data_IF_081106869370
#
_entry.id   IF_081106869370
#
_cell.length_a   1.000
_cell.length_b   1.000
_cell.length_c   1.000
_cell.angle_alpha   90.00
_cell.angle_beta   90.00
_cell.angle_gamma   90.00
#
_symmetry.space_group_name_H-M   'P 1'
#
loop_
_entity.id
_entity.type
_entity.pdbx_description
1 polymer ?
#
# COMPACT_ATOMS: atom_id res chain seq x y z
N UNK A 1 -40.51 7.97 -26.95
CA UNK A 1 -41.09 7.22 -26.11
C UNK A 1 -40.05 6.25 -24.99
N UNK A 2 -39.07 6.41 -25.10
CA UNK A 2 -37.98 5.49 -23.74
C UNK A 2 -37.59 7.35 -22.93
N UNK A 3 -37.42 7.84 -23.75
CA UNK A 3 -36.96 9.62 -23.46
C UNK A 3 -38.16 10.11 -22.43
N UNK A 4 -39.89 9.85 -22.88
CA UNK A 4 -40.89 10.37 -22.23
C UNK A 4 -41.01 9.50 -20.95
N UNK A 5 -40.79 8.15 -21.12
CA UNK A 5 -41.01 7.32 -19.75
C UNK A 5 -39.79 7.69 -18.50
N UNK A 6 -38.62 7.81 -19.45
CA UNK A 6 -37.25 8.32 -18.56
C UNK A 6 -37.73 9.72 -17.90
N UNK A 7 -38.52 10.73 -18.53
CA UNK A 7 -38.80 11.64 -17.84
C UNK A 7 -40.16 11.93 -16.66
N UNK A 8 -40.96 10.72 -16.70
CA UNK A 8 -42.13 10.66 -16.17
C UNK A 8 -41.44 9.97 -14.91
N UNK A 9 -40.26 8.91 -14.50
CA UNK A 9 -39.88 8.79 -13.63
C UNK A 9 -39.09 10.21 -12.92
N UNK A 10 -38.24 10.64 -13.61
CA UNK A 10 -37.42 12.28 -13.25
C UNK A 10 -38.49 13.03 -11.96
N UNK A 11 -39.46 13.14 -13.19
CA UNK A 11 -41.13 14.42 -12.79
C UNK A 11 -41.29 13.87 -11.10
N UNK A 12 -41.75 12.42 -11.05
CA UNK A 12 -42.11 11.62 -10.01
C UNK A 12 -41.40 11.48 -9.31
N UNK A 13 -40.33 11.50 -8.94
CA UNK A 13 -38.95 11.08 -8.22
C UNK A 13 -39.41 9.90 -7.70
N UNK A 14 -40.04 8.55 -8.48
CA UNK A 14 -40.29 7.21 -7.99
C UNK A 14 -39.18 6.91 -8.53
N UNK A 15 -38.79 5.53 -7.61
CA UNK A 15 -38.02 4.47 -8.24
C UNK A 15 -38.51 3.84 -9.79
N UNK A 16 -36.98 3.61 -10.76
CA UNK A 16 -37.09 2.89 -11.73
C UNK A 16 -36.95 1.59 -11.60
N UNK A 17 -37.39 1.06 -12.42
CA UNK A 17 -37.44 -0.62 -12.67
C UNK A 17 -37.18 -1.37 -13.95
N UNK A 18 -36.26 -2.12 -14.42
CA UNK A 18 -36.50 -3.22 -15.24
C UNK A 18 -36.73 -2.65 -16.72
N UNK A 19 -36.29 -1.22 -16.88
CA UNK A 19 -36.50 0.02 -17.86
C UNK A 19 -35.16 -0.41 -18.60
N UNK A 20 -35.35 0.21 -19.85
CA UNK A 20 -34.03 0.08 -21.63
C UNK A 20 -34.10 1.57 -21.69
N UNK A 21 -32.91 2.41 -21.41
CA UNK A 21 -32.61 3.75 -21.57
C UNK A 21 -31.46 3.27 -22.67
N UNK A 22 -31.35 2.68 -23.17
CA UNK A 22 -30.12 2.66 -24.15
C UNK A 22 -29.56 3.41 -24.93
N UNK A 23 -28.24 4.24 -25.03
CA UNK A 23 -28.03 5.63 -25.79
C UNK A 23 -28.43 6.82 -25.53
N UNK A 24 -29.57 6.73 -24.65
CA UNK A 24 -30.29 8.04 -24.56
C UNK A 24 -28.89 9.30 -24.19
N UNK A 25 -29.43 10.64 -24.45
CA UNK A 25 -28.36 12.07 -23.87
C UNK A 25 -29.19 12.20 -23.24
N UNK A 26 -28.92 12.57 -21.58
CA UNK A 26 -29.12 13.00 -20.63
C UNK A 26 -28.59 14.44 -19.92
N UNK A 27 -28.70 15.52 -20.53
CA UNK A 27 -28.24 16.45 -20.42
C UNK A 27 -28.73 17.18 -18.85
N UNK A 28 -28.19 17.98 -17.84
CA UNK A 28 -28.49 18.80 -16.96
C UNK A 28 -29.48 18.62 -16.16
N UNK A 29 -30.13 16.47 -16.02
CA UNK A 29 -30.74 15.99 -15.29
C UNK A 29 -30.57 16.21 -13.94
N UNK A 30 -31.36 16.43 -13.01
CA UNK A 30 -31.51 16.15 -11.91
C UNK A 30 -31.90 14.30 -11.07
N UNK A 31 -31.39 13.33 -10.72
CA UNK A 31 -31.31 12.48 -10.22
C UNK A 31 -30.78 11.94 -9.23
N UNK A 32 -31.12 13.13 -8.49
CA UNK A 32 -30.51 12.97 -6.63
C UNK A 32 -31.76 12.05 -6.17
N UNK A 33 -31.07 11.09 -5.19
CA UNK A 33 -32.09 10.17 -4.69
C UNK A 33 -32.38 8.86 -5.30
N UNK A 34 -32.30 9.17 -6.34
CA UNK A 34 -33.23 8.23 -7.22
C UNK A 34 -33.02 7.04 -7.14
N UNK A 35 -33.63 6.13 -7.08
CA UNK A 35 -33.41 4.43 -7.30
C UNK A 35 -34.01 3.88 -8.08
N UNK A 36 -32.40 3.21 -8.84
CA UNK A 36 -32.47 2.71 -10.24
C UNK A 36 -32.09 1.01 -9.78
N UNK A 37 -33.41 0.18 -10.06
CA UNK A 37 -32.88 -1.30 -10.48
C UNK A 37 -33.20 -2.15 -11.49
N UNK A 38 -31.96 -2.49 -12.29
CA UNK A 38 -32.07 -3.40 -13.80
C UNK A 38 -32.30 -2.78 -14.83
N UNK A 39 -31.92 -1.66 -14.87
CA UNK A 39 -32.64 -0.30 -15.88
C UNK A 39 -31.11 -0.11 -16.97
N UNK A 40 -31.28 -0.88 -17.75
CA UNK A 40 -29.94 -0.37 -18.92
C UNK A 40 -29.76 1.14 -19.50
N UNK A 41 -28.24 1.38 -18.84
CA UNK A 41 -28.12 2.63 -19.11
C UNK A 41 -26.98 2.71 -20.54
N UNK A 42 -26.84 1.44 -20.92
CA UNK A 42 -25.61 1.42 -21.80
C UNK A 42 -25.59 2.46 -23.09
N UNK A 43 -24.39 2.77 -23.30
CA UNK A 43 -23.53 3.75 -24.16
C UNK A 43 -24.48 5.53 -24.14
N UNK A 44 -25.23 5.41 -22.84
CA UNK A 44 -25.55 6.71 -22.28
C UNK A 44 -25.20 7.71 -22.17
N UNK A 45 -25.39 8.95 -22.43
CA UNK A 45 -24.66 9.97 -21.70
C UNK A 45 -25.28 11.09 -20.93
N UNK A 46 -24.62 11.07 -19.89
CA UNK A 46 -24.95 11.71 -18.72
C UNK A 46 -24.19 13.10 -18.62
N UNK A 47 -24.53 13.81 -18.69
CA UNK A 47 -23.59 15.56 -19.19
C UNK A 47 -24.41 16.16 -18.05
N UNK A 48 -23.40 16.90 -17.16
CA UNK A 48 -23.65 17.67 -16.07
C UNK A 48 -25.31 17.38 -15.09
N UNK A 49 -24.65 16.07 -14.74
CA UNK A 49 -26.24 15.41 -14.63
C UNK A 49 -25.56 15.52 -12.91
N UNK A 50 -26.55 15.61 -11.89
CA UNK A 50 -27.01 16.11 -10.33
C UNK A 50 -27.21 14.43 -9.91
N UNK A 51 -26.37 13.75 -9.81
CA UNK A 51 -26.81 12.39 -9.26
C UNK A 51 -26.20 11.86 -7.87
N UNK A 52 -26.19 12.67 -6.95
CA UNK A 52 -26.05 12.78 -5.96
C UNK A 52 -26.74 11.87 -4.80
N UNK A 53 -26.62 10.90 -3.92
CA UNK A 53 -27.20 10.16 -3.48
C UNK A 53 -28.41 9.10 -3.88
N UNK A 54 -27.79 9.05 -5.22
CA UNK A 54 -28.41 7.61 -6.25
C UNK A 54 -28.39 6.67 -5.67
N UNK A 55 -29.22 5.86 -6.31
CA UNK A 55 -28.47 4.39 -5.54
C UNK A 55 -29.03 3.15 -7.62
N UNK A 56 -27.70 2.86 -7.91
CA UNK A 56 -27.80 1.94 -8.55
C UNK A 56 -27.41 0.59 -8.68
N UNK A 57 -28.89 -0.53 -8.62
CA UNK A 57 -28.68 -1.47 -8.38
C UNK A 57 -28.59 -2.53 -9.62
N UNK A 58 -27.77 -3.39 -9.71
CA UNK A 58 -27.61 -4.68 -11.11
C UNK A 58 -27.92 -3.37 -12.53
N UNK A 59 -27.62 -2.16 -12.44
CA UNK A 59 -28.07 -1.87 -14.03
C UNK A 59 -26.64 -2.01 -14.45
N UNK A 60 -26.81 -1.58 -16.01
CA UNK A 60 -25.93 -1.83 -17.07
C UNK A 60 -25.69 -0.09 -17.61
N UNK A 61 -24.04 0.34 -17.89
CA UNK A 61 -23.69 1.22 -18.19
C UNK A 61 -22.92 0.76 -18.94
N UNK A 62 -22.68 -0.74 -19.45
CA UNK A 62 -21.73 -0.44 -20.71
C UNK A 62 -21.42 0.32 -21.83
N UNK A 63 -19.94 0.71 -21.77
CA UNK A 63 -19.60 2.27 -22.69
C UNK A 63 -20.74 3.65 -22.56
N UNK A 64 -21.07 3.99 -21.43
CA UNK A 64 -21.85 4.80 -20.87
C UNK A 64 -20.94 6.11 -21.16
N UNK A 65 -21.10 7.14 -20.58
CA UNK A 65 -19.99 8.16 -20.50
C UNK A 65 -21.08 9.50 -19.69
N UNK A 66 -19.97 9.30 -19.07
CA UNK A 66 -20.22 10.75 -17.59
C UNK A 66 -19.57 11.20 -18.35
N UNK A 67 -20.05 13.09 -18.38
CA UNK A 67 -19.14 14.18 -18.50
C UNK A 67 -19.79 15.59 -17.61
N UNK A 68 -18.91 15.89 -16.37
CA UNK A 68 -18.93 16.84 -15.92
C UNK A 68 -19.87 16.69 -14.89
N UNK A 69 -20.46 15.36 -14.30
CA UNK A 69 -21.70 14.92 -13.69
C UNK A 69 -21.54 14.31 -12.10
N UNK A 70 -21.99 15.33 -10.96
CA UNK A 70 -21.96 14.59 -10.02
C UNK A 70 -22.43 13.42 -9.30
N UNK A 71 -21.30 12.59 -8.69
CA UNK A 71 -21.82 11.27 -8.33
C UNK A 71 -21.83 10.99 -6.75
N UNK A 72 -21.55 12.57 -6.04
CA UNK A 72 -21.13 12.13 -4.81
C UNK A 72 -22.74 11.53 -3.78
N UNK A 73 -22.18 10.45 -2.82
CA UNK A 73 -22.49 9.96 -2.33
C UNK A 73 -23.77 9.30 -3.00
N UNK A 74 -23.40 8.93 -4.18
CA UNK A 74 -24.07 7.79 -4.66
C UNK A 74 -23.70 6.43 -4.85
N UNK A 75 -24.21 5.24 -4.97
CA UNK A 75 -24.14 3.62 -4.66
C UNK A 75 -24.30 3.14 -5.97
N UNK A 76 -23.53 2.04 -6.31
CA UNK A 76 -23.62 1.19 -7.44
C UNK A 76 -23.55 0.07 -6.86
N UNK A 77 -24.03 -0.78 -7.26
CA UNK A 77 -24.05 -2.52 -6.66
C UNK A 77 -24.32 -3.00 -7.35
N UNK A 78 -23.85 -4.03 -7.43
CA UNK A 78 -23.55 -5.09 -8.22
C UNK A 78 -24.12 -4.91 -9.95
N UNK A 79 -23.48 -3.56 -10.48
CA UNK A 79 -23.79 -3.23 -11.69
C UNK A 79 -22.68 -3.26 -12.82
N UNK A 80 -22.58 -3.20 -14.12
CA UNK A 80 -22.22 -3.38 -14.81
C UNK A 80 -22.02 -1.75 -15.32
N UNK A 81 -20.19 -1.54 -14.90
CA UNK A 81 -19.88 -0.28 -15.84
C UNK A 81 -18.53 -0.52 -17.08
N UNK A 82 -18.68 -1.49 -17.68
CA UNK A 82 -17.39 -1.93 -18.49
C UNK A 82 -17.50 -1.18 -19.90
N UNK A 83 -16.10 -0.55 -19.34
CA UNK A 83 -15.72 0.17 -20.79
C UNK A 83 -16.43 2.00 -20.61
N UNK A 84 -17.14 2.03 -19.38
CA UNK A 84 -17.37 3.57 -19.05
C UNK A 84 -16.79 4.42 -18.92
N UNK A 85 -16.75 5.69 -19.69
CA UNK A 85 -15.93 7.04 -19.53
C UNK A 85 -16.89 7.80 -18.65
N UNK A 86 -15.85 8.21 -17.68
CA UNK A 86 -15.77 9.00 -16.38
C UNK A 86 -14.96 10.21 -16.44
N UNK A 87 -15.64 11.50 -17.17
CA UNK A 87 -14.72 12.60 -17.38
C UNK A 87 -14.76 13.67 -17.05
N UNK A 88 -13.99 14.54 -15.38
CA UNK A 88 -14.77 15.40 -14.96
C UNK A 88 -15.60 15.24 -14.25
N UNK A 89 -15.64 14.03 -14.14
CA UNK A 89 -17.01 14.14 -12.77
C UNK A 89 -16.61 13.97 -11.31
N UNK A 90 -17.38 14.17 -10.44
CA UNK A 90 -17.30 14.37 -8.62
C UNK A 90 -17.72 12.63 -8.32
N UNK A 91 -16.81 12.27 -7.77
CA UNK A 91 -16.75 11.26 -6.86
C UNK A 91 -16.74 11.19 -5.10
N UNK A 92 -17.33 12.16 -4.49
CA UNK A 92 -17.05 12.36 -3.10
C UNK A 92 -18.13 11.16 -2.46
N UNK A 93 -17.23 10.27 -1.55
CA UNK A 93 -18.49 9.70 -0.62
C UNK A 93 -19.20 8.49 -1.26
N UNK A 94 -18.78 8.20 -2.40
CA UNK A 94 -19.36 7.49 -3.32
C UNK A 94 -18.79 6.13 -2.75
N UNK A 95 -19.51 4.94 -3.37
CA UNK A 95 -19.88 3.74 -3.26
C UNK A 95 -19.76 2.72 -4.59
N UNK A 96 -18.90 2.04 -4.61
CA UNK A 96 -18.66 0.90 -5.73
C UNK A 96 -18.77 -0.29 -5.38
N UNK A 97 -19.82 -1.20 -5.36
CA UNK A 97 -19.66 -2.64 -4.60
C UNK A 97 -20.00 -3.91 -5.74
N UNK A 98 -18.93 -4.69 -5.40
CA UNK A 98 -19.00 -6.01 -6.46
C UNK A 98 -19.67 -5.59 -7.96
N UNK A 99 -19.09 -4.13 -8.50
CA UNK A 99 -19.77 -3.67 -10.15
C UNK A 99 -18.14 -4.34 -10.69
N UNK A 100 -18.66 -4.60 -11.97
CA UNK A 100 -17.49 -4.61 -13.25
C UNK A 100 -17.07 -3.39 -13.90
N UNK A 101 -16.10 -2.82 -13.57
CA UNK A 101 -15.81 -2.07 -13.68
C UNK A 101 -14.77 -2.13 -15.08
N UNK A 102 -14.21 -3.35 -15.71
CA UNK A 102 -13.57 -3.45 -16.40
C UNK A 102 -13.15 -2.33 -17.92
N UNK A 103 -12.07 -2.25 -18.08
CA UNK A 103 -11.96 -0.69 -18.97
C UNK A 103 -12.45 0.15 -18.79
N UNK A 104 -13.20 0.70 -17.62
CA UNK A 104 -13.42 1.80 -17.32
C UNK A 104 -12.29 3.20 -17.42
N UNK A 105 -12.41 4.24 -17.49
CA UNK A 105 -11.91 4.95 -17.66
C UNK A 105 -11.86 6.21 -16.79
N UNK A 106 -11.26 6.72 -15.60
CA UNK A 106 -11.80 7.84 -15.05
C UNK A 106 -11.06 8.75 -15.32
N UNK A 107 -11.04 10.15 -15.87
CA UNK A 107 -10.33 11.17 -16.59
C UNK A 107 -10.74 12.88 -15.92
N UNK A 108 -9.87 13.02 -15.24
CA UNK A 108 -9.64 14.44 -14.25
C UNK A 108 -10.84 14.33 -13.43
N UNK A 109 -10.85 13.66 -13.03
CA UNK A 109 -12.08 13.17 -11.75
C UNK A 109 -11.55 13.82 -10.34
N UNK A 110 -12.58 14.15 -9.78
CA UNK A 110 -12.01 13.95 -8.26
C UNK A 110 -12.73 13.27 -7.38
N UNK A 111 -11.93 12.16 -6.85
CA UNK A 111 -12.28 11.14 -6.17
C UNK A 111 -11.74 10.93 -4.73
N UNK A 112 -12.92 11.12 -3.54
CA UNK A 112 -12.63 11.65 -1.89
C UNK A 112 -13.54 10.46 -1.24
N UNK A 113 -12.77 10.44 -0.33
CA UNK A 113 -13.94 9.26 0.46
C UNK A 113 -14.72 8.05 -0.19
N UNK A 114 -13.97 7.86 -1.73
CA UNK A 114 -14.82 6.49 -2.17
C UNK A 114 -13.87 5.12 -1.89
N UNK A 115 -15.53 4.24 -2.14
CA UNK A 115 -14.87 2.88 -1.87
C UNK A 115 -15.30 2.16 -2.82
N UNK A 116 -14.38 1.68 -3.41
CA UNK A 116 -14.56 0.39 -4.25
C UNK A 116 -13.99 -1.14 -3.76
N UNK A 117 -15.21 -1.71 -3.44
CA UNK A 117 -15.28 -2.81 -3.06
C UNK A 117 -15.59 -4.46 -3.74
N UNK A 118 -15.08 -5.15 -4.01
CA UNK A 118 -14.92 -6.35 -4.89
C UNK A 118 -15.33 -5.72 -6.33
N UNK A 119 -15.04 -4.43 -6.41
CA UNK A 119 -14.84 -4.61 -7.78
C UNK A 119 -13.92 -4.86 -9.07
N UNK A 120 -14.20 -4.93 -10.18
CA UNK A 120 -13.43 -5.80 -11.32
C UNK A 120 -13.00 -4.56 -12.12
N UNK A 121 -11.73 -4.01 -12.02
CA UNK A 121 -10.87 -2.78 -12.95
C UNK A 121 -10.35 -2.98 -13.70
N UNK A 122 -10.34 -4.48 -14.19
CA UNK A 122 -8.87 -5.15 -15.48
C UNK A 122 -8.71 -4.33 -16.50
N UNK A 123 -7.16 -3.72 -17.00
CA UNK A 123 -7.14 -2.79 -18.31
C UNK A 123 -8.21 -1.36 -18.12
N UNK A 124 -8.95 -0.80 -16.84
CA UNK A 124 -8.99 0.28 -16.55
C UNK A 124 -8.19 1.56 -16.19
N UNK A 125 -8.50 2.43 -16.63
CA UNK A 125 -7.46 3.96 -16.13
C UNK A 125 -8.18 4.90 -15.15
N UNK A 126 -7.40 5.37 -14.10
CA UNK A 126 -7.21 6.48 -13.40
C UNK A 126 -6.22 7.60 -14.01
N UNK A 127 -6.66 8.67 -14.72
CA UNK A 127 -5.61 9.61 -15.13
C UNK A 127 -6.31 11.25 -14.84
N UNK A 128 -4.90 11.79 -14.34
CA UNK A 128 -5.02 13.16 -13.80
C UNK A 128 -6.24 13.70 -13.33
N UNK A 129 -6.69 12.72 -12.46
CA UNK A 129 -7.98 12.65 -11.45
C UNK A 129 -6.89 13.03 -10.16
N UNK A 130 -7.92 13.45 -9.24
CA UNK A 130 -7.42 13.74 -7.27
C UNK A 130 -7.89 12.37 -7.16
N UNK A 131 -7.42 11.64 -6.54
CA UNK A 131 -7.52 10.47 -5.56
C UNK A 131 -6.95 10.74 -4.20
N UNK A 132 -8.03 10.91 -3.12
CA UNK A 132 -7.86 11.51 -1.74
C UNK A 132 -8.83 10.44 -0.84
N UNK A 133 -7.98 9.86 0.06
CA UNK A 133 -8.83 8.42 1.52
C UNK A 133 -9.61 7.86 0.50
N UNK A 134 -9.44 7.29 -0.52
CA UNK A 134 -10.06 6.59 -1.50
C UNK A 134 -9.48 4.84 -1.05
N UNK A 135 -10.59 3.92 -0.76
CA UNK A 135 -10.27 2.52 -0.61
C UNK A 135 -10.29 1.68 -1.60
N UNK A 136 -9.58 1.16 -2.02
CA UNK A 136 -9.58 -0.35 -2.99
C UNK A 136 -9.57 -1.51 -1.79
N UNK A 137 -10.67 -2.29 -1.91
CA UNK A 137 -10.50 -3.68 -1.04
C UNK A 137 -11.47 -4.80 -1.97
N UNK A 138 -10.47 -5.95 -1.88
CA UNK A 138 -10.79 -6.94 -2.60
C UNK A 138 -11.01 -6.96 -3.95
N UNK A 139 -10.56 -5.81 -4.75
CA UNK A 139 -10.45 -5.20 -6.06
C UNK A 139 -9.71 -6.00 -6.93
N UNK A 140 -9.73 -6.32 -8.11
CA UNK A 140 -9.28 -6.76 -9.21
C UNK A 140 -8.90 -5.39 -9.73
N UNK A 141 -7.35 -5.26 -9.95
CA UNK A 141 -6.87 -4.23 -10.52
C UNK A 141 -5.82 -4.40 -11.42
N UNK A 142 -6.06 -6.24 -11.87
CA UNK A 142 -4.94 -6.33 -13.20
C UNK A 142 -5.20 -5.74 -14.03
N UNK A 143 -3.49 -4.83 -14.75
CA UNK A 143 -3.29 -4.17 -15.63
C UNK A 143 -3.98 -2.73 -15.10
N UNK A 144 -5.06 -2.58 -14.43
CA UNK A 144 -5.53 -1.07 -14.15
C UNK A 144 -4.05 -0.26 -14.14
N UNK A 145 -4.37 1.22 -14.35
CA UNK A 145 -2.96 1.76 -14.12
C UNK A 145 -3.68 2.97 -13.78
N UNK A 146 -2.68 3.69 -12.85
CA UNK A 146 -3.20 4.82 -11.77
C UNK A 146 -2.05 6.08 -12.80
N UNK A 147 -1.30 6.14 -13.83
CA UNK A 147 -0.82 6.79 -14.77
C UNK A 147 -1.47 8.33 -14.66
N UNK A 148 0.00 9.20 -13.79
CA UNK A 148 -0.90 10.57 -13.82
C UNK A 148 -1.55 11.40 -12.85
N UNK A 149 -1.98 10.03 -12.09
CA UNK A 149 -3.35 10.16 -10.97
C UNK A 149 -2.12 10.87 -10.31
N UNK A 150 -3.12 11.47 -9.10
CA UNK A 150 -2.81 12.26 -7.73
C UNK A 150 -3.22 11.45 -6.88
N UNK A 151 -2.18 10.46 -5.86
CA UNK A 151 -2.91 9.61 -4.62
C UNK A 151 -2.10 9.79 -3.56
N UNK A 152 -3.14 10.36 -2.85
CA UNK A 152 -2.84 10.54 -1.09
C UNK A 152 -3.77 9.72 -0.57
N UNK A 153 -2.72 9.00 0.58
CA UNK A 153 -3.85 8.37 1.81
C UNK A 153 -4.49 7.67 1.29
N UNK A 154 -4.31 6.47 0.10
CA UNK A 154 -4.98 5.56 -0.49
C UNK A 154 -4.77 4.38 0.23
N UNK A 155 -5.47 3.28 0.68
CA UNK A 155 -5.89 2.01 1.06
C UNK A 155 -5.94 1.42 0.13
N UNK A 156 -4.99 0.23 0.04
CA UNK A 156 -5.61 -0.96 -0.90
C UNK A 156 -5.33 -2.35 0.64
N UNK A 157 -6.00 -2.89 0.25
CA UNK A 157 -6.30 -4.17 1.56
C UNK A 157 -6.81 -5.27 0.86
N UNK A 158 -6.35 -6.64 0.20
CA UNK A 158 -6.53 -7.58 0.09
C UNK A 158 -6.26 -7.88 -1.47
N UNK A 159 -5.64 -7.13 -1.99
CA UNK A 159 -5.28 -7.06 -3.48
C UNK A 159 -4.07 -7.71 -3.97
N UNK A 160 -3.72 -8.30 -5.05
CA UNK A 160 -3.20 -8.02 -6.10
C UNK A 160 -2.54 -7.62 -7.09
N UNK A 161 -1.65 -6.92 -6.40
CA UNK A 161 -1.19 -5.62 -6.96
C UNK A 161 0.20 -5.87 -8.21
N UNK A 162 0.50 -7.37 -8.36
CA UNK A 162 1.67 -7.68 -9.06
C UNK A 162 1.93 -7.42 -10.65
N UNK A 163 0.13 -7.03 -11.29
CA UNK A 163 -0.39 -6.95 -12.78
C UNK A 163 -0.69 -5.18 -12.70
N UNK A 164 -0.68 -4.29 -11.54
CA UNK A 164 -0.86 -3.33 -11.55
C UNK A 164 -0.02 -2.36 -11.99
N UNK A 165 -0.68 -1.20 -12.83
CA UNK A 165 0.91 -0.04 -12.86
C UNK A 165 1.09 0.81 -12.43
N UNK A 166 1.93 1.54 -11.49
CA UNK A 166 2.16 2.17 -10.27
C UNK A 166 3.37 2.32 -10.59
N UNK A 167 3.93 2.97 -11.75
CA UNK A 167 5.47 3.83 -12.39
C UNK A 167 5.62 4.91 -12.08
N UNK A 168 3.87 5.48 -11.87
CA UNK A 168 4.13 7.38 -11.93
C UNK A 168 4.15 8.11 -10.63
N UNK A 169 3.60 7.45 -9.76
CA UNK A 169 2.71 8.12 -8.48
C UNK A 169 4.05 8.42 -7.34
N UNK A 170 3.51 9.56 -6.70
CA UNK A 170 4.20 9.76 -5.33
C UNK A 170 3.11 8.81 -4.28
N UNK A 171 3.75 7.68 -4.04
CA UNK A 171 3.53 7.47 -2.78
C UNK A 171 3.14 8.34 -1.65
N UNK A 172 2.31 8.91 -0.70
CA UNK A 172 2.74 9.70 0.11
C UNK A 172 1.24 9.26 1.02
N UNK A 173 1.40 8.47 2.21
CA UNK A 173 0.63 7.98 3.12
C UNK A 173 -0.19 6.86 2.55
N UNK A 174 -0.03 6.12 1.85
CA UNK A 174 -0.48 4.83 1.22
C UNK A 174 -0.72 4.08 2.54
N UNK A 175 -1.47 3.13 2.54
CA UNK A 175 -1.70 1.98 3.37
C UNK A 175 -2.03 0.57 2.14
N UNK A 176 -1.03 -0.59 2.64
CA UNK A 176 -1.36 -1.64 1.49
C UNK A 176 -1.22 -2.85 2.78
N UNK A 177 -2.17 -3.21 2.69
CA UNK A 177 -2.56 -4.41 3.95
C UNK A 177 -3.16 -5.69 3.52
N UNK A 178 -2.29 -6.78 3.31
CA UNK A 178 -2.70 -7.96 3.15
C UNK A 178 -2.47 -8.18 1.39
N UNK A 179 -1.75 -7.10 0.76
CA UNK A 179 -1.92 -7.20 -0.57
C UNK A 179 -0.30 -8.08 -0.80
N UNK A 180 -0.36 -8.41 -2.30
CA UNK A 180 0.62 -9.28 -3.35
C UNK A 180 1.06 -8.44 -4.15
N UNK A 181 2.75 -8.00 -3.51
CA UNK A 181 3.51 -7.32 -4.36
C UNK A 181 4.63 -7.67 -5.05
N UNK A 182 4.98 -8.81 -5.03
CA UNK A 182 6.16 -10.17 -5.18
C UNK A 182 6.81 -9.44 -6.59
N UNK A 183 7.56 -9.43 -6.94
CA UNK A 183 8.38 -9.00 -7.79
C UNK A 183 8.69 -7.62 -8.03
N UNK A 184 7.53 -6.95 -7.45
CA UNK A 184 7.53 -5.38 -8.16
C UNK A 184 8.51 -4.74 -8.21
N UNK A 185 8.74 -3.92 -8.82
CA UNK A 185 9.63 -2.51 -8.98
C UNK A 185 9.37 -1.81 -8.10
N UNK A 186 9.67 -0.91 -7.17
CA UNK A 186 9.76 0.02 -6.11
C UNK A 186 11.08 1.08 -6.05
N UNK A 187 12.15 0.74 -7.12
CA UNK A 187 13.72 1.38 -7.16
C UNK A 187 13.33 2.63 -7.53
N UNK A 188 14.27 3.64 -6.46
CA UNK A 188 14.12 5.16 -6.63
C UNK A 188 12.77 5.93 -6.33
N UNK A 189 11.67 5.09 -5.68
CA UNK A 189 10.91 5.47 -5.55
C UNK A 189 10.61 6.16 -4.43
N UNK A 190 9.52 7.23 -3.59
CA UNK A 190 9.65 8.11 -2.89
C UNK A 190 8.15 6.87 -2.32
N UNK A 191 7.89 6.61 -0.91
CA UNK A 191 7.08 5.40 -0.22
C UNK A 191 7.58 6.13 1.15
N UNK A 192 7.11 7.36 1.75
CA UNK A 192 8.03 8.37 2.87
C UNK A 192 6.12 8.17 4.02
N UNK A 193 6.48 7.79 4.94
CA UNK A 193 5.07 7.53 5.74
C UNK A 193 3.93 6.41 5.19
N UNK A 194 4.70 5.26 4.37
CA UNK A 194 3.70 4.63 3.64
C UNK A 194 3.34 3.69 4.83
N UNK A 195 2.38 2.64 5.01
CA UNK A 195 2.18 1.65 5.42
C UNK A 195 1.88 0.31 4.89
N UNK A 196 2.98 -0.57 4.91
CA UNK A 196 2.88 -2.14 4.47
C UNK A 196 2.36 -3.30 5.81
N UNK A 197 1.24 -3.85 5.94
CA UNK A 197 1.00 -4.72 6.69
C UNK A 197 0.67 -6.13 6.47
N UNK A 198 1.14 -7.06 6.97
CA UNK A 198 1.00 -8.64 6.30
C UNK A 198 1.13 -8.55 4.72
N UNK A 199 2.04 -7.75 3.89
CA UNK A 199 1.93 -7.53 2.19
C UNK A 199 2.96 -8.71 1.75
N UNK A 200 2.87 -9.47 0.71
CA UNK A 200 3.59 -10.23 0.22
C UNK A 200 4.53 -9.24 -0.63
N UNK A 201 5.96 -9.29 -0.44
CA UNK A 201 7.00 -8.59 -1.26
C UNK A 201 8.67 -9.57 -2.01
N UNK A 202 7.75 -10.65 -1.94
CA UNK A 202 9.24 -11.23 -2.10
C UNK A 202 10.23 -10.91 -3.01
N UNK A 203 11.42 -11.14 -3.16
CA UNK A 203 11.72 -10.79 -5.11
C UNK A 203 11.50 -9.09 -5.00
N UNK A 204 10.88 -8.17 -4.13
CA UNK A 204 10.72 -7.09 -4.43
C UNK A 204 12.06 -5.25 -4.85
N UNK A 205 11.94 -5.19 -5.90
CA UNK A 205 12.98 -4.14 -5.53
C UNK A 205 12.54 -3.03 -4.98
N UNK A 206 13.35 -2.44 -3.92
CA UNK A 206 13.46 -1.31 -3.50
C UNK A 206 14.72 -0.47 -3.56
N UNK A 207 15.47 -0.82 -4.28
CA UNK A 207 16.58 -0.61 -4.89
C UNK A 207 17.02 1.21 -4.69
N UNK A 208 17.39 2.06 -3.89
CA UNK A 208 17.71 3.76 -3.66
C UNK A 208 16.43 4.03 -3.59
N UNK A 209 15.34 3.53 -3.02
CA UNK A 209 13.99 3.98 -2.55
C UNK A 209 14.12 4.51 -1.22
N UNK A 210 12.93 5.50 -1.62
CA UNK A 210 13.10 6.24 -0.03
C UNK A 210 11.88 5.99 0.65
N UNK A 211 11.87 4.99 1.59
CA UNK A 211 10.72 4.50 2.49
C UNK A 211 10.88 5.62 4.06
N UNK A 212 11.48 6.67 4.29
CA UNK A 212 11.31 7.15 5.62
C UNK A 212 10.32 7.42 6.27
N UNK A 213 10.58 6.76 7.81
CA UNK A 213 9.37 6.66 8.78
C UNK A 213 8.29 5.73 8.20
N UNK A 214 8.39 4.98 6.90
CA UNK A 214 7.39 3.83 6.90
C UNK A 214 7.22 2.78 7.67
N UNK A 215 6.25 1.79 7.60
CA UNK A 215 5.97 0.40 8.41
C UNK A 215 5.73 -0.43 7.30
N UNK A 216 6.59 -1.79 7.88
CA UNK A 216 6.70 -2.96 7.05
C UNK A 216 6.26 -4.23 7.87
N UNK A 217 5.32 -3.98 8.69
CA UNK A 217 5.44 -4.89 9.68
C UNK A 217 4.29 -6.07 9.10
N UNK A 218 5.19 -7.12 9.49
CA UNK A 218 4.69 -8.45 9.62
C UNK A 218 4.78 -8.92 7.95
N UNK A 219 5.23 -8.40 7.39
CA UNK A 219 5.66 -8.15 5.46
C UNK A 219 6.80 -9.17 5.53
N UNK A 220 6.55 -10.30 4.21
CA UNK A 220 7.60 -11.30 3.72
C UNK A 220 8.25 -10.51 2.64
N UNK A 221 9.42 -10.24 2.41
CA UNK A 221 10.20 -9.90 1.70
C UNK A 221 11.77 -10.52 1.39
N UNK A 222 11.13 -11.72 1.47
CA UNK A 222 12.22 -12.24 1.45
C UNK A 222 12.95 -12.46 -0.33
N UNK A 223 14.33 -12.23 -0.53
CA UNK A 223 14.85 -12.21 -1.36
C UNK A 223 14.76 -11.23 -2.33
N UNK A 224 14.44 -9.95 -1.37
CA UNK A 224 14.42 -8.65 -1.73
C UNK A 224 15.72 -7.50 -2.12
N UNK A 225 15.50 -7.16 -3.10
CA UNK A 225 16.58 -6.02 -3.56
C UNK A 225 16.61 -4.70 -2.51
N UNK A 226 17.06 -4.08 -1.74
CA UNK A 226 17.15 -2.95 -0.57
C UNK A 226 18.47 -2.23 -0.74
N UNK A 227 19.42 -2.41 -1.53
CA UNK A 227 20.29 -1.60 -1.38
C UNK A 227 20.11 0.12 -1.89
N UNK A 228 21.25 0.32 -1.08
CA UNK A 228 21.00 1.87 -0.86
C UNK A 228 19.66 2.18 -0.38
N UNK A 229 18.91 1.76 0.14
CA UNK A 229 17.35 2.10 0.47
C UNK A 229 17.66 3.47 1.89
N UNK A 230 16.68 4.33 1.83
CA UNK A 230 17.00 5.23 2.74
C UNK A 230 15.63 4.89 3.59
N UNK A 231 15.84 4.25 4.90
CA UNK A 231 14.63 3.92 5.41
C UNK A 231 14.98 4.47 7.12
N UNK A 232 15.34 5.81 7.18
CA UNK A 232 15.54 6.63 8.80
C UNK A 232 14.27 6.63 9.06
N UNK A 233 14.19 5.97 10.70
CA UNK A 233 12.84 5.89 11.53
C UNK A 233 11.82 4.64 11.00
N UNK A 234 12.51 4.21 9.99
CA UNK A 234 11.33 2.96 9.46
C UNK A 234 11.25 1.54 10.84
N UNK A 235 9.89 1.07 10.57
CA UNK A 235 9.54 -0.12 11.15
C UNK A 235 9.37 -1.37 10.39
N UNK A 236 10.47 -2.57 10.80
CA UNK A 236 10.11 -3.83 9.83
C UNK A 236 10.19 -4.62 11.34
N UNK A 237 9.12 -4.01 12.15
CA UNK A 237 8.34 -5.25 13.35
C UNK A 237 8.17 -6.46 12.57
N UNK A 238 8.70 -7.67 12.99
CA UNK A 238 7.93 -9.20 12.92
C UNK A 238 8.20 -9.23 10.94
N UNK A 239 8.96 -8.48 10.24
CA UNK A 239 9.28 -9.18 9.09
C UNK A 239 10.37 -10.02 8.61
N UNK A 240 10.11 -10.49 7.44
CA UNK A 240 11.07 -11.69 7.30
C UNK A 240 11.86 -10.90 5.98
N UNK A 241 13.02 -11.32 6.26
CA UNK A 241 13.91 -10.29 5.00
C UNK A 241 14.70 -11.68 4.96
N UNK A 242 14.76 -12.75 4.62
CA UNK A 242 15.52 -14.23 4.56
C UNK A 242 16.11 -13.82 2.76
N UNK A 243 17.55 -14.04 3.13
CA UNK A 243 18.13 -13.61 1.96
C UNK A 243 18.54 -12.17 0.91
N UNK A 244 17.83 -11.34 1.33
CA UNK A 244 17.14 -9.89 1.23
C UNK A 244 18.98 -8.66 1.20
N UNK A 245 18.61 -8.25 0.34
CA UNK A 245 20.32 -7.34 0.01
C UNK A 245 19.49 -5.92 0.69
N UNK A 246 20.42 -5.34 1.87
CA UNK A 246 20.46 -3.99 2.27
C UNK A 246 21.74 -3.07 2.26
N UNK A 247 22.48 -3.32 1.06
CA UNK A 247 23.61 -2.81 0.99
C UNK A 247 24.08 -1.47 0.88
N UNK A 248 24.75 -0.64 1.86
CA UNK A 248 25.28 0.68 1.61
C UNK A 248 23.57 1.40 1.87
N UNK A 249 22.55 1.07 2.44
CA UNK A 249 21.45 1.47 3.13
C UNK A 249 21.68 2.61 4.51
N UNK A 250 20.58 3.12 4.15
CA UNK A 250 20.92 4.22 5.60
C UNK A 250 19.41 3.94 6.30
N UNK A 251 19.89 3.14 7.62
CA UNK A 251 18.85 2.67 7.90
C UNK A 251 18.74 2.83 9.74
N UNK A 252 19.15 3.90 9.97
CA UNK A 252 19.45 4.51 11.28
C UNK A 252 18.23 4.61 11.95
N UNK A 253 18.25 4.70 13.60
CA UNK A 253 17.12 4.41 13.91
C UNK A 253 15.72 3.20 13.15
N UNK A 254 16.28 2.38 12.69
CA UNK A 254 15.52 1.40 12.76
C UNK A 254 14.81 0.35 13.51
N UNK A 255 13.89 0.01 12.95
CA UNK A 255 13.46 -1.12 14.46
C UNK A 255 13.07 -2.21 13.30
N UNK A 256 13.82 -3.86 13.99
CA UNK A 256 13.65 -5.37 13.44
C UNK A 256 13.07 -5.81 14.90
N UNK A 257 12.53 -5.28 15.66
CA UNK A 257 12.16 -6.23 16.73
C UNK A 257 11.49 -7.07 16.05
N UNK A 258 11.74 -8.84 16.48
CA UNK A 258 11.38 -9.97 16.35
C UNK A 258 11.52 -10.15 14.67
N UNK A 259 12.06 -9.60 13.73
CA UNK A 259 11.83 -10.01 12.29
C UNK A 259 12.73 -10.92 11.88
N UNK A 260 12.91 -11.92 10.99
CA UNK A 260 13.84 -12.75 10.79
C UNK A 260 14.61 -12.29 9.36
N UNK A 261 15.74 -12.39 9.85
CA UNK A 261 17.08 -11.60 8.97
C UNK A 261 17.83 -12.64 8.49
N UNK A 262 17.31 -13.75 8.66
CA UNK A 262 18.23 -15.02 8.07
C UNK A 262 19.11 -14.84 6.88
N UNK A 263 20.60 -14.78 6.99
CA UNK A 263 21.26 -14.46 5.59
C UNK A 263 21.16 -12.89 5.11
N UNK A 264 20.51 -12.15 5.77
CA UNK A 264 20.45 -10.39 5.12
C UNK A 264 21.84 -9.87 5.29
N UNK A 265 21.88 -8.88 4.06
CA UNK A 265 23.69 -8.69 3.88
C UNK A 265 23.33 -7.21 3.89
N UNK A 266 23.33 -6.63 5.33
CA UNK A 266 23.33 -4.93 5.91
C UNK A 266 24.89 -4.55 5.51
N UNK A 267 25.86 -5.20 4.45
CA UNK A 267 27.05 -4.49 4.51
C UNK A 267 27.03 -3.10 4.39
N UNK A 268 28.02 -2.76 4.74
CA UNK A 268 28.01 -1.50 4.93
C UNK A 268 27.21 -0.02 5.14
N UNK A 269 25.87 -0.72 5.33
CA UNK A 269 24.99 0.11 5.69
C UNK A 269 24.91 1.24 7.32
N UNK A 270 24.41 2.04 7.15
CA UNK A 270 24.26 2.96 8.41
C UNK A 270 23.04 2.54 9.23
N UNK A 271 22.89 1.75 10.84
CA UNK A 271 22.62 1.42 11.42
C UNK A 271 22.58 1.87 12.24
N UNK A 272 22.97 2.90 13.06
CA UNK A 272 23.18 4.12 14.24
C UNK A 272 21.75 3.72 14.87
N UNK A 273 21.82 3.42 16.27
CA UNK A 273 20.45 3.54 17.35
C UNK A 273 19.41 2.43 16.42
N UNK A 274 19.59 1.65 15.54
CA UNK A 274 18.67 0.50 15.34
C UNK A 274 18.57 -0.39 16.28
N UNK A 275 16.86 -1.34 16.17
CA UNK A 275 16.84 -2.04 16.93
C UNK A 275 16.88 -3.46 16.90
N UNK A 276 16.70 -4.45 17.01
CA UNK A 276 16.94 -5.75 16.61
C UNK A 276 16.25 -6.66 18.39
N UNK A 277 15.50 -5.91 18.83
CA UNK A 277 15.28 -6.64 19.77
C UNK A 277 14.94 -7.99 19.29
N UNK A 278 14.71 -9.38 19.81
CA UNK A 278 14.54 -10.78 19.63
C UNK A 278 13.93 -11.12 18.10
N UNK A 279 15.50 -10.26 17.36
CA UNK A 279 15.18 -10.99 16.43
C UNK A 279 15.79 -11.79 15.75
N UNK A 280 15.63 -12.31 15.15
CA UNK A 280 16.46 -13.90 14.27
C UNK A 280 17.82 -13.12 13.32
N UNK A 281 18.66 -13.11 13.41
CA UNK A 281 20.28 -12.81 12.90
C UNK A 281 20.78 -13.88 12.24
N UNK A 282 20.64 -14.85 11.75
CA UNK A 282 21.47 -16.18 11.69
C UNK A 282 21.67 -15.70 10.27
N UNK A 283 23.24 -16.14 10.19
CA UNK A 283 23.66 -16.00 9.32
C UNK A 283 24.16 -14.31 8.25
N UNK A 284 23.51 -13.56 9.44
CA UNK A 284 23.47 -12.07 8.48
C UNK A 284 24.46 -11.54 8.30
N UNK A 285 24.99 -10.43 7.62
CA UNK A 285 25.79 -9.84 7.16
C UNK A 285 25.89 -8.29 7.73
N UNK A 286 26.40 -8.38 9.17
CA UNK A 286 26.99 -6.42 9.32
C UNK A 286 28.35 -6.03 9.24
N UNK A 287 28.99 -6.56 7.68
CA UNK A 287 30.33 -6.49 7.75
C UNK A 287 30.80 -4.72 7.16
N UNK A 288 31.25 -3.89 7.85
CA UNK A 288 32.13 -3.12 7.63
C UNK A 288 30.82 -1.72 7.83
N UNK A 289 29.12 -2.14 8.91
CA UNK A 289 28.30 -1.16 9.00
C UNK A 289 28.82 -0.36 10.23
N UNK A 290 27.78 0.74 10.07
CA UNK A 290 28.32 1.63 11.51
C UNK A 290 26.80 0.87 12.62
N UNK A 291 26.59 0.19 13.42
CA UNK A 291 26.30 -0.38 14.19
C UNK A 291 26.06 0.59 16.25
N UNK A 292 26.69 1.74 15.88
CA UNK A 292 26.75 2.52 17.01
C UNK A 292 25.38 2.60 17.63
N UNK A 293 25.41 2.12 18.94
CA UNK A 293 24.32 2.36 19.73
C UNK A 293 22.93 1.27 19.60
N UNK A 294 23.69 0.18 18.86
CA UNK A 294 22.33 -0.73 18.20
C UNK A 294 22.40 -1.80 19.25
N UNK A 295 20.50 -1.82 19.48
CA UNK A 295 20.24 -3.06 20.23
C UNK A 295 19.80 -4.33 19.79
N UNK A 296 20.76 -5.60 20.37
CA UNK A 296 20.24 -6.50 19.90
C UNK A 296 19.92 -7.82 21.26
N UNK A 297 19.34 -6.95 21.99
CA UNK A 297 18.73 -7.95 23.28
C UNK A 297 17.94 -8.78 23.24
N UNK A 298 18.32 -10.04 23.47
CA UNK A 298 17.64 -11.44 23.27
C UNK A 298 17.58 -11.87 21.60
N UNK A 299 18.39 -11.10 20.77
CA UNK A 299 18.92 -11.46 19.14
C UNK A 299 19.51 -12.78 19.26
N UNK A 300 19.04 -13.88 18.17
CA UNK A 300 19.85 -15.00 17.76
C UNK A 300 20.36 -13.81 16.88
N UNK A 301 22.36 -14.64 17.56
CA UNK A 301 23.01 -13.83 16.22
C UNK A 301 24.27 -15.03 15.65
N UNK A 302 23.29 -16.11 15.67
CA UNK A 302 24.60 -17.30 15.29
C UNK A 302 24.91 -17.73 13.69
N UNK A 303 26.51 -17.27 13.65
CA UNK A 303 26.94 -17.39 12.31
C UNK A 303 26.94 -15.73 11.85
N UNK A 304 26.48 -15.02 12.47
CA UNK A 304 26.52 -13.24 12.14
C UNK A 304 27.68 -12.87 11.72
N UNK A 305 27.84 -12.21 10.83
CA UNK A 305 29.39 -11.46 10.47
C UNK A 305 29.29 -10.14 11.11
N UNK A 306 30.42 -9.81 11.74
CA UNK A 306 30.47 -8.07 12.61
C UNK A 306 31.60 -8.11 11.93
N UNK A 307 32.23 -8.18 11.35
CA UNK A 307 33.84 -8.35 11.08
C UNK A 307 33.56 -6.48 10.61
N UNK A 308 35.13 -5.43 11.02
CA UNK A 308 34.75 -4.39 10.42
C UNK A 308 33.74 -3.23 11.08
N UNK A 309 32.78 -4.16 11.94
CA UNK A 309 31.50 -2.99 12.05
C UNK A 309 31.75 -2.45 13.15
N UNK A 310 31.90 -1.04 12.83
CA UNK A 310 31.47 -0.18 14.33
C UNK A 310 30.52 -0.65 15.17
N UNK A 311 31.04 -1.21 16.51
CA UNK A 311 30.10 -1.33 17.59
C UNK A 311 30.50 -0.51 18.68
N UNK A 312 30.31 0.57 18.36
CA UNK A 312 30.41 1.55 19.95
C UNK A 312 29.49 1.06 20.37
N UNK A 313 29.03 0.62 21.84
CA UNK A 313 27.74 1.29 22.75
C UNK A 313 27.07 -0.03 22.22
N UNK A 314 27.37 -0.98 21.27
CA UNK A 314 26.10 -2.08 21.51
C UNK A 314 25.61 -2.67 22.46
N UNK A 315 23.99 -2.97 23.08
CA UNK A 315 24.08 -3.90 23.50
C UNK A 315 22.92 -5.02 23.05
N UNK A 316 23.46 -6.38 23.70
CA UNK A 316 22.74 -7.49 23.32
C UNK A 316 22.78 -8.37 24.72
N UNK A 317 22.33 -8.09 25.51
CA UNK A 317 21.43 -8.78 26.19
C UNK A 317 20.79 -9.81 26.50
N UNK A 318 20.81 -10.91 26.71
CA UNK A 318 20.20 -12.65 26.57
C UNK A 318 20.42 -12.59 24.72
N UNK A 319 20.96 -11.86 24.37
CA UNK A 319 21.81 -12.78 22.77
C UNK A 319 22.50 -13.88 23.04
N UNK A 320 21.85 -14.76 21.55
CA UNK A 320 22.69 -15.60 22.05
C UNK A 320 22.89 -15.92 20.97
N UNK A 321 23.93 -17.41 20.25
CA UNK A 321 24.50 -17.82 19.37
C UNK A 321 26.52 -17.15 18.88
N UNK A 322 26.90 -18.29 18.23
CA UNK A 322 28.45 -17.74 17.82
C UNK A 322 28.32 -16.49 16.55
N UNK A 323 28.93 -15.13 16.80
CA UNK A 323 29.31 -14.84 15.72
C UNK A 323 30.28 -14.06 15.50
N UNK A 324 30.74 -14.19 14.18
CA UNK A 324 31.89 -13.68 13.60
C UNK A 324 32.20 -12.36 13.51
N UNK A 325 33.43 -11.86 13.83
CA UNK A 325 34.23 -10.49 13.76
C UNK A 325 34.45 -9.87 15.27
N UNK A 326 34.11 -11.04 16.35
CA UNK A 326 34.23 -10.94 17.98
C UNK A 326 35.69 -11.55 17.99
N UNK A 327 36.60 -10.52 18.96
CA UNK A 327 37.83 -11.26 19.35
C UNK A 327 37.54 -12.47 20.05
N UNK A 328 37.88 -13.39 19.77
CA UNK A 328 38.46 -14.54 20.57
C UNK A 328 37.06 -15.76 20.65
N UNK A 329 37.17 -16.40 20.58
CA UNK A 329 36.45 -17.95 20.95
C UNK A 329 35.33 -17.92 22.35
N UNK A 330 34.33 -17.33 21.74
CA UNK A 330 32.76 -17.10 22.59
C UNK A 330 32.95 -17.87 23.70
N UNK A 331 33.98 -17.34 24.99
CA UNK A 331 33.89 -17.08 26.31
C UNK A 331 34.35 -15.58 26.65
N UNK A 332 34.46 -14.70 25.41
CA UNK A 332 34.92 -13.32 25.41
C UNK A 332 34.26 -12.12 25.86
N UNK A 333 35.27 -11.60 26.71
CA UNK A 333 34.75 -11.14 27.82
C UNK A 333 33.86 -9.86 27.34
N UNK A 334 33.52 -9.37 26.30
CA UNK A 334 33.07 -8.01 25.43
C UNK A 334 31.50 -8.69 25.76
N UNK A 335 30.86 -9.95 24.92
CA UNK A 335 29.47 -10.03 25.37
C UNK A 335 29.18 -10.29 26.79
N UNK A 336 29.97 -10.51 27.64
CA UNK A 336 30.06 -10.52 29.78
C UNK A 336 29.82 -9.22 29.61
N UNK A 337 30.82 -8.39 29.28
CA UNK A 337 30.84 -6.52 29.23
C UNK A 337 30.04 -5.92 29.35
N UNK A 338 28.60 -6.26 27.91
CA UNK A 338 27.57 -6.06 27.62
C UNK A 338 26.56 -6.17 29.07
N UNK A 339 26.78 -7.89 28.94
CA UNK A 339 25.87 -8.16 30.52
C UNK A 339 26.11 -7.44 31.67
N UNK A 340 27.53 -7.09 31.90
CA UNK A 340 28.18 -6.08 33.17
C UNK A 340 28.04 -4.26 33.45
N UNK A 341 27.45 -4.22 31.62
CA UNK A 341 27.24 -2.74 31.95
C UNK A 341 25.81 -2.43 32.06
N UNK A 342 25.18 -3.27 31.76
CA UNK A 342 23.42 -3.41 31.96
C UNK A 342 22.89 -3.42 33.32
N UNK A 343 24.08 -4.21 33.99
CA UNK A 343 23.24 -4.72 35.67
C UNK A 343 23.85 -3.31 36.41
N UNK A 344 24.88 -2.68 35.70
CA UNK A 344 24.94 -0.92 36.24
C UNK A 344 24.14 -0.07 36.94
N UNK A 345 22.64 -0.27 36.63
CA UNK A 345 21.75 0.64 36.28
C UNK A 345 20.84 0.38 36.58
N UNK A 346 20.42 -0.71 37.43
CA UNK A 346 18.97 -1.18 38.04
C UNK A 346 19.55 -1.43 39.36
N UNK A 347 19.73 0.05 40.54
CA UNK A 347 19.39 -0.02 41.90
C UNK A 347 18.57 1.21 42.19
N UNK A 348 17.42 0.55 42.68
CA UNK A 348 16.53 1.61 43.40
C UNK A 348 16.99 1.58 44.66
N UNK A 349 16.49 2.75 45.06
CA UNK A 349 16.73 3.28 46.44
C UNK A 349 18.43 4.80 46.11
N UNK A 350 18.26 5.94 45.62
CA UNK A 350 18.09 6.74 46.35
C UNK A 350 17.35 7.63 45.67
#
# INVERSE_FOLDING_TARGET
>A
MNEDIFQRYIKDSSPCSDEVFAGLKIDGVDLSGMTFDKVDFSGCHFINCDMREVTFSNCNFTGAKFTSSDLSDGSFLTSTLSGTLLSSCTLIDSIFNESDMTQAKLENCKIEDTVFQKVIFCNGLLSKSEAVRCVFHEADLSGFSFIGADLDKIIFYEIDLRQTNLESELFNQVMLIDCDMREMDFSNKRLVACQFSEGQLQGANFTGANVKGSVFAQCVLSDAQMDGLYAEETVFTQATLTNASCQGAQLNKTVWSEAILTNTDFSRSNLEYSIFERSRCEGTVFTSCNLAYANFDYAIIENANFQDANRTHIRAHGATGRAIGFPGNTDDVALRRAELHSVRHTNPYF
#
